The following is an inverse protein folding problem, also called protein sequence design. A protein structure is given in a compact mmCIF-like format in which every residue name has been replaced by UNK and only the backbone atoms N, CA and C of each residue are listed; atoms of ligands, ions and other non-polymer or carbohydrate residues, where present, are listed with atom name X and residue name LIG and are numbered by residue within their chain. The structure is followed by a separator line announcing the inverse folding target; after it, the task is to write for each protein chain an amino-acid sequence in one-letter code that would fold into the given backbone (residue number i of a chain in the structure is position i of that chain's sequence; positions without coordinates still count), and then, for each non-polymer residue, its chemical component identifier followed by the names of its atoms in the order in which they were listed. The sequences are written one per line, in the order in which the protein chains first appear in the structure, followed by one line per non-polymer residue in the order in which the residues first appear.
data_IF_169747971109
#
_entry.id   IF_169747971109
#
_cell.length_a   1.000
_cell.length_b   1.000
_cell.length_c   1.000
_cell.angle_alpha   90.00
_cell.angle_beta   90.00
_cell.angle_gamma   90.00
#
_symmetry.space_group_name_H-M   'P 1'
#
loop_
_entity.id
_entity.type
_entity.pdbx_description
1 polymer ?
#
# COMPACT_ATOMS: atom_id res chain seq x y z
N UNK A 1 9.72 23.83 -22.43
CA UNK A 1 8.92 23.46 -21.33
C UNK A 1 9.07 22.08 -20.92
N UNK A 2 9.56 21.48 -19.85
CA UNK A 2 9.67 20.26 -19.56
C UNK A 2 7.81 20.21 -19.21
N UNK A 3 7.65 19.39 -19.45
CA UNK A 3 5.99 18.64 -19.05
C UNK A 3 6.11 18.13 -17.96
N UNK A 4 5.78 18.87 -16.46
CA UNK A 4 5.43 18.25 -14.96
C UNK A 4 4.57 17.43 -15.14
N UNK A 5 4.82 15.99 -15.30
CA UNK A 5 3.91 14.98 -15.23
C UNK A 5 2.92 15.01 -14.01
N UNK A 6 1.69 14.86 -13.91
CA UNK A 6 0.90 15.58 -12.72
C UNK A 6 1.15 13.96 -11.00
N UNK A 7 1.17 14.83 -10.35
CA UNK A 7 1.72 13.82 -8.96
C UNK A 7 0.27 13.66 -8.39
N UNK A 8 0.21 13.01 -7.19
CA UNK A 8 -0.45 12.80 -6.41
C UNK A 8 0.16 12.65 -5.38
N UNK A 9 -0.36 13.29 -4.18
CA UNK A 9 0.31 13.26 -2.48
C UNK A 9 -0.60 11.86 -2.15
N UNK A 10 0.65 10.58 -1.42
CA UNK A 10 -0.01 9.53 -1.34
C UNK A 10 -1.04 9.29 0.42
N UNK A 11 -0.32 10.22 1.13
CA UNK A 11 -1.17 10.26 2.29
C UNK A 11 -2.52 10.95 1.99
N UNK A 12 -2.61 11.84 1.40
CA UNK A 12 -4.14 12.79 1.24
C UNK A 12 -5.09 11.57 0.50
N UNK A 13 -3.94 11.14 -0.87
CA UNK A 13 -5.48 9.42 -1.35
C UNK A 13 -5.77 8.56 -0.52
N UNK A 14 -4.36 8.36 0.33
CA UNK A 14 -4.93 7.46 1.12
C UNK A 14 -5.96 7.80 1.97
N UNK A 15 -6.31 9.08 2.89
CA UNK A 15 -7.33 9.19 3.62
C UNK A 15 -8.35 9.51 3.15
N UNK A 16 -8.31 9.82 1.73
CA UNK A 16 -9.90 9.78 0.75
C UNK A 16 -10.20 8.36 0.78
N UNK A 17 -9.26 7.12 0.52
CA UNK A 17 -9.72 6.10 0.45
C UNK A 17 -10.19 5.25 1.67
N UNK A 18 -9.58 5.97 2.77
CA UNK A 18 -10.14 5.51 4.16
C UNK A 18 -11.75 6.11 4.27
N UNK A 19 -12.10 7.35 4.40
CA UNK A 19 -13.53 7.90 4.01
C UNK A 19 -14.23 7.28 3.22
N UNK A 20 -13.74 6.96 2.23
CA UNK A 20 -14.72 6.35 0.59
C UNK A 20 -15.01 4.70 1.47
N UNK A 21 -14.05 4.13 2.29
CA UNK A 21 -14.43 2.94 3.02
C UNK A 21 -15.42 3.10 3.94
N UNK A 22 -15.29 3.77 5.18
CA UNK A 22 -16.10 3.79 6.26
C UNK A 22 -17.66 4.50 5.99
N UNK A 23 -17.48 5.33 4.49
CA UNK A 23 -18.57 6.23 4.28
C UNK A 23 -19.69 5.10 3.54
N UNK A 24 -19.02 3.85 3.07
CA UNK A 24 -20.12 3.03 2.55
C UNK A 24 -20.20 3.62 1.05
N UNK A 25 -19.36 4.60 0.50
CA UNK A 25 -18.81 4.93 -0.81
C UNK A 25 -18.69 3.50 -1.30
N UNK A 26 -17.04 3.05 -1.18
CA UNK A 26 -16.50 1.71 -1.53
C UNK A 26 -17.12 0.71 -0.86
N UNK A 27 -17.29 -0.66 -1.52
CA UNK A 27 -17.75 -1.83 -0.93
C UNK A 27 -16.68 -2.94 -1.41
N UNK A 28 -16.93 -3.80 -0.50
CA UNK A 28 -16.06 -5.27 -0.79
C UNK A 28 -16.15 -5.76 -2.09
N UNK A 29 -15.55 -6.47 -2.45
CA UNK A 29 -15.88 -7.00 -3.98
C UNK A 29 -16.90 -8.27 -3.59
N UNK A 30 -17.47 -8.51 -2.80
CA UNK A 30 -18.78 -9.09 -2.93
C UNK A 30 -19.86 -8.28 -2.20
N UNK A 31 -19.69 -6.35 -2.70
CA UNK A 31 -20.88 -6.00 -2.86
C UNK A 31 -21.16 -5.87 -1.22
N UNK A 32 -20.76 -6.42 -0.13
CA UNK A 32 -21.21 -5.89 1.15
C UNK A 32 -19.89 -4.77 1.57
N UNK A 33 -20.47 -3.58 2.45
CA UNK A 33 -19.84 -3.16 3.21
C UNK A 33 -18.58 -3.48 4.19
N UNK A 34 -17.55 -2.49 4.08
CA UNK A 34 -16.42 -2.78 4.46
C UNK A 34 -16.53 -3.06 5.78
N UNK A 35 -16.15 -3.87 6.92
CA UNK A 35 -16.49 -4.15 8.66
C UNK A 35 -15.70 -3.17 9.06
N UNK A 36 -15.80 -2.14 10.15
CA UNK A 36 -15.38 -1.46 11.14
C UNK A 36 -13.67 -2.11 11.26
N UNK A 37 -13.49 -3.68 11.48
CA UNK A 37 -12.54 -3.77 11.98
C UNK A 37 -11.56 -3.95 10.57
N UNK A 38 -11.87 -4.03 9.39
CA UNK A 38 -11.22 -3.57 8.70
C UNK A 38 -10.59 -1.87 8.22
N UNK A 39 -11.59 -1.13 8.36
CA UNK A 39 -11.49 -0.15 8.48
C UNK A 39 -10.15 0.59 9.51
N UNK A 40 -10.50 0.00 10.71
CA UNK A 40 -9.77 0.32 11.87
C UNK A 40 -8.06 -0.08 11.13
N UNK A 41 -8.14 -1.15 10.93
CA UNK A 41 -6.52 -1.82 9.79
C UNK A 41 -6.17 -0.77 8.48
N UNK A 42 -7.35 -0.26 8.51
CA UNK A 42 -6.56 0.83 7.08
C UNK A 42 -6.31 1.96 7.88
N UNK A 43 -6.45 2.72 8.79
CA UNK A 43 -6.20 3.90 9.73
C UNK A 43 -4.85 3.70 10.02
N UNK A 44 -4.64 2.51 10.75
CA UNK A 44 -3.34 1.76 11.44
C UNK A 44 -2.29 1.59 10.28
N UNK A 45 -2.28 1.31 9.22
CA UNK A 45 -1.78 1.51 7.46
C UNK A 45 -1.81 3.18 7.77
N UNK A 46 -2.47 3.15 7.16
CA UNK A 46 -2.18 5.01 7.19
C UNK A 46 -0.84 5.81 8.57
N UNK A 47 -1.38 5.96 9.68
CA UNK A 47 -0.34 6.18 10.79
C UNK A 47 0.59 5.72 10.23
N UNK A 48 1.32 4.28 9.79
CA UNK A 48 2.69 3.69 9.89
C UNK A 48 3.07 4.65 8.68
N UNK A 49 2.41 4.98 7.47
CA UNK A 49 2.81 5.46 6.09
C UNK A 49 2.98 6.89 6.16
N UNK A 50 2.29 7.60 7.30
CA UNK A 50 2.88 9.09 7.89
C UNK A 50 4.09 9.17 9.00
N UNK A 51 3.79 7.79 9.92
CA UNK A 51 5.48 8.21 10.41
C UNK A 51 6.94 7.84 10.06
N UNK A 52 6.37 7.05 8.37
CA UNK A 52 7.41 6.65 8.04
C UNK A 52 7.87 7.92 6.81
N UNK A 53 6.92 8.72 6.64
CA UNK A 53 7.03 9.95 5.27
C UNK A 53 7.94 10.94 6.78
N UNK A 54 7.50 11.39 8.14
CA UNK A 54 8.10 12.03 8.89
C UNK A 54 9.50 11.32 8.92
N UNK A 55 9.86 10.22 9.16
CA UNK A 55 11.16 9.55 9.59
C UNK A 55 12.03 9.81 8.35
N UNK A 56 11.12 9.77 7.26
CA UNK A 56 12.20 9.72 5.86
C UNK A 56 12.41 10.98 5.03
N UNK A 57 12.05 12.21 6.02
CA UNK A 57 11.87 13.29 5.24
C UNK A 57 11.39 13.47 3.79
N UNK A 58 10.33 12.75 3.65
CA UNK A 58 10.03 12.61 2.00
C UNK A 58 8.99 12.48 1.99
N UNK A 59 7.80 12.98 1.82
CA UNK A 59 6.56 12.82 1.25
C UNK A 59 6.44 11.53 0.06
N UNK A 60 5.54 10.46 -0.11
CA UNK A 60 5.19 9.81 -0.98
C UNK A 60 4.42 10.15 -2.19
N UNK A 61 5.14 10.29 -2.99
CA UNK A 61 3.97 11.03 -4.47
C UNK A 61 3.74 9.48 -5.47
N UNK A 62 3.04 9.41 -5.88
CA UNK A 62 2.37 8.83 -6.95
C UNK A 62 2.04 9.63 -8.01
N UNK A 63 2.82 9.00 -9.00
CA UNK A 63 3.14 9.61 -10.69
C UNK A 63 1.68 9.44 -11.59
N UNK A 64 0.71 9.73 -12.09
CA UNK A 64 -0.24 9.37 -12.98
C UNK A 64 0.81 9.25 -14.27
N UNK A 65 0.78 8.16 -14.75
CA UNK A 65 1.54 7.26 -16.23
C UNK A 65 1.05 7.68 -17.46
N UNK A 66 -0.37 8.34 -17.42
CA UNK A 66 -1.30 8.27 -18.82
C UNK A 66 -0.18 8.95 -19.73
N UNK A 67 0.17 8.00 -20.73
CA UNK A 67 1.13 8.78 -21.84
C UNK A 67 2.32 8.85 -21.66
N UNK A 68 3.00 7.85 -20.59
CA UNK A 68 4.08 8.00 -19.80
C UNK A 68 4.90 7.07 -21.07
N UNK A 69 6.77 7.91 -20.91
CA UNK A 69 7.58 7.14 -21.69
C UNK A 69 7.63 5.70 -20.67
N UNK A 70 8.82 4.86 -21.47
CA UNK A 70 8.83 3.59 -20.93
C UNK A 70 10.20 3.93 -20.27
N UNK A 71 11.12 5.24 -20.15
CA UNK A 71 12.21 5.75 -19.03
C UNK A 71 11.19 6.09 -17.56
N UNK A 72 10.22 6.98 -17.99
CA UNK A 72 9.57 7.62 -17.17
C UNK A 72 8.70 5.88 -16.12
N UNK A 73 8.26 5.29 -16.47
CA UNK A 73 7.60 4.12 -15.95
C UNK A 73 8.55 3.68 -15.24
N UNK A 74 9.67 3.18 -15.83
CA UNK A 74 10.90 2.90 -15.01
C UNK A 74 11.47 3.33 -13.53
N UNK A 75 11.54 4.50 -14.51
CA UNK A 75 12.14 5.14 -12.62
C UNK A 75 10.91 5.22 -11.83
N UNK A 76 9.70 5.10 -11.82
CA UNK A 76 8.59 4.84 -11.17
C UNK A 76 8.29 3.87 -10.36
N UNK A 77 8.97 2.36 -11.35
CA UNK A 77 9.42 1.45 -10.83
C UNK A 77 10.30 0.83 -9.73
N UNK A 78 11.39 2.16 -10.04
CA UNK A 78 12.78 2.30 -9.16
C UNK A 78 12.15 2.69 -8.26
N UNK A 79 11.29 3.73 -7.85
CA UNK A 79 11.07 4.67 -6.48
C UNK A 79 9.90 3.60 -6.03
N UNK A 80 9.11 2.93 -6.55
CA UNK A 80 8.50 2.21 -5.68
C UNK A 80 8.96 1.07 -4.97
N UNK A 81 10.17 0.51 -5.68
CA UNK A 81 10.47 -0.58 -5.01
C UNK A 81 11.45 0.12 -3.93
N UNK A 82 12.26 0.80 -3.91
CA UNK A 82 13.43 1.55 -2.75
C UNK A 82 12.13 2.10 -1.63
N UNK A 83 11.07 2.98 -1.80
CA UNK A 83 9.86 2.22 -1.18
C UNK A 83 9.72 1.21 -0.43
N UNK A 84 9.33 0.16 -1.19
CA UNK A 84 8.88 -1.00 -0.41
C UNK A 84 10.32 -1.67 0.12
N UNK A 85 11.60 -1.64 -0.14
CA UNK A 85 13.04 -1.93 0.86
C UNK A 85 13.25 -1.57 2.07
N UNK A 86 12.93 0.25 1.91
CA UNK A 86 12.80 0.56 3.01
C UNK A 86 11.93 0.39 4.01
N UNK A 87 10.54 0.83 3.67
CA UNK A 87 9.33 0.84 4.38
C UNK A 87 9.24 -0.35 5.10
N UNK A 88 9.79 -1.74 4.24
CA UNK A 88 9.96 -3.15 4.87
C UNK A 88 10.59 -3.06 6.06
N UNK A 89 12.06 -2.85 6.01
CA UNK A 89 13.34 -2.45 7.01
C UNK A 89 12.43 -1.56 8.10
N UNK A 90 11.78 -0.40 8.20
CA UNK A 90 11.39 0.22 8.81
C UNK A 90 10.31 -0.69 9.89
N UNK A 91 9.47 -1.25 8.97
CA UNK A 91 8.39 -2.11 10.12
C UNK A 91 9.08 -3.65 10.83
N UNK A 92 10.06 -3.89 9.93
CA UNK A 92 10.84 -4.83 10.41
C UNK A 92 11.95 -4.50 11.76
N UNK A 93 12.31 -3.81 11.07
CA UNK A 93 13.86 -3.37 12.60
C UNK A 93 13.60 -2.14 13.30
N UNK A 94 12.18 -1.40 12.95
CA UNK A 94 12.27 -0.04 13.59
C UNK A 94 11.15 -0.52 14.96
N UNK A 95 9.76 -0.95 14.26
CA UNK A 95 8.75 -1.36 14.65
C UNK A 95 9.09 -2.80 15.44
N UNK A 96 9.64 -3.94 14.58
CA UNK A 96 10.02 -5.19 15.47
C UNK A 96 8.31 -5.99 14.85
N UNK A 97 7.63 -5.33 13.84
CA UNK A 97 6.68 -6.86 13.73
C UNK A 97 7.19 -7.49 12.94
N UNK A 98 6.19 -8.76 13.03
CA UNK A 98 6.13 -9.93 12.59
C UNK A 98 5.71 -10.14 11.21
N UNK A 99 6.18 -11.04 10.52
CA UNK A 99 6.03 -11.22 8.79
C UNK A 99 4.18 -11.09 8.33
N UNK A 100 3.20 -11.64 9.48
CA UNK A 100 2.11 -11.93 9.05
C UNK A 100 1.35 -10.14 9.25
N UNK A 101 2.36 -9.34 10.57
CA UNK A 101 1.44 -8.22 10.25
C UNK A 101 1.98 -6.95 8.91
N UNK A 102 3.28 -7.78 8.78
CA UNK A 102 3.62 -6.58 7.99
C UNK A 102 3.12 -7.17 6.54
N UNK A 103 3.04 -8.52 6.15
CA UNK A 103 2.11 -8.95 5.00
C UNK A 103 0.67 -8.35 4.89
N UNK A 104 0.18 -8.21 5.57
CA UNK A 104 -1.54 -7.60 6.25
C UNK A 104 -1.28 -5.48 5.56
N UNK A 105 -0.32 -5.05 6.14
CA UNK A 105 0.37 -4.00 6.08
C UNK A 105 0.70 -3.56 4.21
N UNK A 106 0.92 -4.72 3.54
CA UNK A 106 1.48 -4.20 2.58
C UNK A 106 0.07 -4.84 1.65
N UNK A 107 -0.59 -5.95 1.79
CA UNK A 107 -1.93 -6.26 1.25
C UNK A 107 -3.16 -5.02 1.65
N UNK A 108 -2.94 -4.36 2.70
CA UNK A 108 -3.79 -2.96 2.59
C UNK A 108 -3.31 -1.89 1.60
N UNK A 109 -2.00 -1.71 1.32
CA UNK A 109 -1.28 -0.73 0.34
C UNK A 109 -1.71 -1.27 -1.41
N UNK A 110 -1.63 -2.66 -1.62
CA UNK A 110 -2.01 -2.86 -2.55
C UNK A 110 -3.60 -2.75 -2.82
N UNK A 111 -4.55 -2.40 -2.15
CA UNK A 111 -5.95 -2.58 -2.06
C UNK A 111 -6.08 -1.02 -2.48
N UNK A 112 -5.17 0.01 -1.66
CA UNK A 112 -5.07 1.14 -1.82
C UNK A 112 -4.86 1.23 -3.63
N UNK A 113 -3.96 0.85 -3.88
CA UNK A 113 -3.90 1.07 -5.51
C UNK A 113 -4.30 0.59 -6.30
N UNK A 114 -4.89 -0.90 -5.97
CA UNK A 114 -6.70 -0.96 -6.51
C UNK A 114 -7.45 0.16 -6.84
N UNK A 115 -7.82 0.40 -5.76
CA UNK A 115 -9.11 1.61 -5.84
C UNK A 115 -8.35 2.44 -6.45
N UNK A 116 -7.04 3.17 -6.61
CA UNK A 116 -6.90 4.48 -7.12
C UNK A 116 -7.09 4.19 -8.87
N UNK A 117 -6.87 2.21 -9.54
CA UNK A 117 -7.12 2.01 -10.64
C UNK A 117 -8.67 2.10 -11.28
N UNK A 118 -8.85 1.20 -10.14
CA UNK A 118 -10.52 0.67 -10.44
C UNK A 118 -11.43 1.66 -10.71
N UNK A 119 -11.75 2.62 -9.05
CA UNK A 119 -12.53 3.44 -8.95
C UNK A 119 -12.80 4.85 -9.16
N UNK A 120 -10.84 5.27 -9.14
CA UNK A 120 -10.46 6.52 -9.00
C UNK A 120 -10.55 6.47 -10.90
N UNK A 121 -10.03 5.38 -11.72
CA UNK A 121 -9.66 5.54 -13.07
C UNK A 121 -8.21 5.96 -13.14
N UNK A 122 -7.81 6.24 -12.36
CA UNK A 122 -5.99 6.85 -12.20
C UNK A 122 -4.82 5.64 -12.72
N UNK A 123 -4.19 5.92 -13.56
CA UNK A 123 -3.51 5.46 -14.42
C UNK A 123 -2.00 5.28 -13.33
N UNK A 124 -1.43 4.50 -12.59
CA UNK A 124 -0.63 4.65 -11.38
C UNK A 124 0.29 3.36 -11.59
N UNK A 125 0.21 2.67 -12.77
CA UNK A 125 1.21 1.82 -12.88
C UNK A 125 0.88 0.46 -12.14
N UNK A 126 1.50 -0.85 -11.92
CA UNK A 126 1.53 -2.23 -11.60
C UNK A 126 2.61 -2.11 -10.76
N UNK A 127 3.03 -1.54 -10.28
CA UNK A 127 4.26 -1.51 -8.84
C UNK A 127 3.61 -1.92 -8.11
N UNK A 128 2.92 -2.03 -7.51
CA UNK A 128 2.18 -2.56 -6.19
C UNK A 128 2.04 -4.48 -6.09
N UNK A 129 1.76 -4.61 -7.45
CA UNK A 129 2.10 -6.45 -7.53
C UNK A 129 3.27 -6.78 -6.89
N UNK A 130 4.45 -5.84 -7.24
CA UNK A 130 5.26 -6.41 -6.63
C UNK A 130 5.96 -6.86 -4.69
N UNK A 131 5.07 -5.70 -4.49
CA UNK A 131 5.43 -6.00 -2.81
C UNK A 131 4.78 -7.53 -2.47
N UNK A 132 5.37 -8.45 -2.76
CA UNK A 132 5.41 -9.54 -2.16
C UNK A 132 6.45 -10.34 -1.34
N UNK A 133 6.21 -10.37 -0.14
CA UNK A 133 6.41 -10.51 1.19
C UNK A 133 6.05 -12.64 1.45
N UNK A 134 6.91 -12.98 1.33
CA UNK A 134 6.95 -14.45 1.36
C UNK A 134 6.13 -14.87 2.56
N UNK A 135 5.13 -15.75 2.10
CA UNK A 135 4.70 -16.17 3.79
C UNK A 135 5.61 -17.24 4.55
N UNK A 136 5.51 -17.48 5.87
CA UNK A 136 6.47 -18.50 6.46
C UNK A 136 5.47 -19.31 6.23
N UNK A 137 6.17 -20.51 5.99
CA UNK A 137 5.02 -21.47 6.02
C UNK A 137 4.86 -22.06 7.61
N UNK A 138 4.20 -21.74 8.18
CA UNK A 138 4.19 -22.28 9.52
C UNK A 138 4.13 -24.14 9.51
N UNK A 139 5.18 -25.01 9.63
CA UNK A 139 4.70 -26.54 9.66
C UNK A 139 4.06 -27.22 10.75
N UNK A 140 2.69 -27.34 10.84
CA UNK A 140 1.95 -27.47 11.92
C UNK A 140 2.53 -28.87 13.07
N UNK A 141 3.05 -28.36 14.24
CA UNK A 141 3.75 -29.75 14.77
C UNK A 141 2.28 -30.24 15.45
N UNK A 142 2.28 -31.95 15.07
CA UNK A 142 1.15 -32.31 15.95
C UNK A 142 1.67 -33.11 16.72
N UNK A 143 0.90 -32.27 17.60
CA UNK A 143 1.12 -33.15 18.85
C UNK A 143 0.55 -34.65 19.37
N UNK A 144 1.33 -35.90 19.19
CA UNK A 144 0.66 -36.79 19.63
C UNK A 144 0.39 -37.28 20.80
N UNK A 145 -0.95 -37.60 21.24
CA UNK A 145 -1.05 -37.77 22.57
C UNK A 145 -0.66 -39.25 23.11
N UNK A 146 0.11 -38.95 24.36
CA UNK A 146 1.06 -40.33 24.97
C UNK A 146 -0.26 -41.28 25.45
#
# INVERSE_FOLDING_TARGET
MKRTTPQLILSEQFNQFIKASSSGRRLAPSGKRITKGTITNYQYVYKLIDEYEIKSENNLRIQLLHRASMRTIQREKNYWNRFFNQFSNFLYKDKGYYDNYVANVFKTIKTFFNYLQKEKGFIVGNHHKSFRIPLQQATPVVILPQ
#
